data_IF_026950466181
#
_entry.id   IF_026950466181
#
_cell.length_a   1.000
_cell.length_b   1.000
_cell.length_c   1.000
_cell.angle_alpha   90.00
_cell.angle_beta   90.00
_cell.angle_gamma   90.00
#
_symmetry.space_group_name_H-M   'P 1'
#
loop_
_entity.id
_entity.type
_entity.pdbx_description
1 polymer ?
#
# COMPACT_ATOMS: atom_id res chain seq x y z
N UNK A 1 8.03 23.61 -4.49
CA UNK A 1 7.58 22.23 -5.19
C UNK A 1 6.05 21.95 -4.75
N UNK A 2 5.67 23.02 -6.05
CA UNK A 2 4.39 23.09 -5.87
C UNK A 2 3.02 21.76 -6.43
N UNK A 3 4.04 20.78 -7.31
CA UNK A 3 2.69 19.58 -7.51
C UNK A 3 2.89 18.66 -6.45
N UNK A 4 3.96 18.62 -5.72
CA UNK A 4 3.88 17.58 -4.00
C UNK A 4 2.65 18.29 -3.35
N UNK A 5 2.42 19.40 -3.41
CA UNK A 5 1.68 19.83 -2.77
C UNK A 5 0.08 19.65 -3.34
N UNK A 6 0.19 19.78 -4.39
CA UNK A 6 -1.75 19.69 -4.94
C UNK A 6 -1.34 18.08 -5.03
N UNK A 7 -0.48 17.09 -4.84
CA UNK A 7 -1.01 15.37 -4.81
C UNK A 7 -1.27 15.36 -3.84
N UNK A 8 -0.54 16.05 -2.69
CA UNK A 8 -0.78 15.77 -0.93
C UNK A 8 -2.29 16.30 -0.50
N UNK A 9 -2.61 17.18 -1.31
CA UNK A 9 -4.19 17.25 -1.69
C UNK A 9 -4.97 16.45 -1.74
N UNK A 10 -4.74 16.57 -3.27
CA UNK A 10 -5.54 15.13 -4.18
C UNK A 10 -5.68 13.97 -3.38
N UNK A 11 -4.80 13.38 -3.03
CA UNK A 11 -4.44 11.87 -2.24
C UNK A 11 -5.00 11.90 -0.94
N UNK A 12 -4.87 12.54 -0.54
CA UNK A 12 -4.44 12.48 1.01
C UNK A 12 -5.96 11.86 1.54
N UNK A 13 -6.78 11.99 1.41
CA UNK A 13 -8.31 11.23 1.42
C UNK A 13 -8.25 9.89 0.86
N UNK A 14 -7.42 9.67 0.00
CA UNK A 14 -7.41 8.24 -0.31
C UNK A 14 -5.78 7.51 0.21
N UNK A 15 -4.98 7.98 0.90
CA UNK A 15 -3.84 7.65 1.95
C UNK A 15 -2.54 7.82 0.85
N UNK A 16 -2.60 8.92 0.56
CA UNK A 16 -1.11 9.12 0.05
C UNK A 16 -0.74 10.43 1.20
N UNK A 17 0.68 10.14 1.37
CA UNK A 17 1.20 10.75 2.67
C UNK A 17 2.29 11.09 1.96
N UNK A 18 2.62 12.44 2.10
CA UNK A 18 3.94 13.12 1.28
C UNK A 18 4.90 13.97 2.57
N UNK A 19 6.13 13.50 2.64
CA UNK A 19 6.92 13.36 3.90
C UNK A 19 8.73 13.89 3.09
N UNK A 20 8.81 14.91 3.59
CA UNK A 20 9.62 15.81 2.80
C UNK A 20 10.98 15.10 3.83
N UNK A 21 12.57 15.14 3.36
CA UNK A 21 12.79 15.12 3.90
C UNK A 21 14.49 15.54 3.82
N UNK A 22 15.09 16.10 4.75
CA UNK A 22 16.34 17.52 4.51
C UNK A 22 16.91 16.98 5.17
N UNK A 23 18.55 17.10 4.89
CA UNK A 23 19.65 17.20 5.66
C UNK A 23 19.72 17.98 6.50
N UNK A 24 19.45 19.59 6.14
CA UNK A 24 19.26 20.75 6.67
C UNK A 24 18.66 20.70 7.95
N UNK A 25 19.16 21.26 9.13
CA UNK A 25 18.64 21.53 10.33
C UNK A 25 17.44 22.58 10.50
N UNK A 26 16.48 22.66 11.45
CA UNK A 26 15.10 23.17 11.09
C UNK A 26 15.26 24.79 10.85
N UNK A 27 16.41 25.30 10.88
CA UNK A 27 16.95 26.61 11.02
C UNK A 27 17.43 26.81 9.59
N UNK A 28 17.65 26.30 9.08
CA UNK A 28 17.98 26.62 7.55
C UNK A 28 17.12 26.05 6.74
N UNK A 29 16.56 25.31 6.71
CA UNK A 29 15.30 24.70 5.93
C UNK A 29 13.56 25.40 5.95
N UNK A 30 13.79 26.11 7.39
CA UNK A 30 12.34 27.08 7.58
C UNK A 30 12.00 28.24 6.60
N UNK A 31 13.49 29.31 6.61
CA UNK A 31 13.07 29.88 5.05
C UNK A 31 13.01 29.64 3.82
N UNK A 32 13.39 28.52 2.98
CA UNK A 32 13.15 28.07 2.09
C UNK A 32 11.60 27.45 2.38
N UNK A 33 10.96 26.57 3.02
CA UNK A 33 9.90 25.88 3.36
C UNK A 33 8.70 27.12 3.16
N UNK A 34 8.59 27.93 3.84
CA UNK A 34 8.29 29.53 4.03
C UNK A 34 8.02 30.04 2.43
N UNK A 35 8.97 30.58 2.19
CA UNK A 35 8.97 31.22 0.85
C UNK A 35 8.26 29.86 -0.72
N UNK A 36 8.50 28.72 -0.53
CA UNK A 36 8.47 27.05 -1.58
C UNK A 36 6.66 26.88 -0.90
N UNK A 37 6.29 27.69 0.16
CA UNK A 37 4.90 27.37 0.81
C UNK A 37 4.67 26.17 0.85
N UNK A 38 5.58 25.18 1.38
CA UNK A 38 5.64 23.95 1.35
C UNK A 38 4.62 23.38 2.58
N UNK A 39 3.62 22.62 2.68
CA UNK A 39 2.40 22.00 3.30
C UNK A 39 2.35 21.06 3.73
N UNK A 40 3.26 19.84 3.41
CA UNK A 40 3.38 18.71 3.85
C UNK A 40 4.28 18.36 4.89
N UNK A 41 4.25 17.72 5.66
CA UNK A 41 5.07 17.23 7.04
C UNK A 41 6.85 16.67 6.08
N UNK A 42 7.32 18.11 7.03
CA UNK A 42 9.29 17.87 6.94
C UNK A 42 10.06 17.00 7.73
N UNK A 43 10.21 16.11 7.26
CA UNK A 43 11.71 15.61 9.23
C UNK A 43 13.19 16.51 8.06
N UNK A 44 13.58 17.17 9.54
CA UNK A 44 14.86 17.73 9.65
C UNK A 44 16.11 17.10 9.90
N UNK A 45 17.24 17.63 9.61
CA UNK A 45 18.67 16.97 10.65
C UNK A 45 18.70 15.49 10.57
N UNK A 46 17.45 14.75 9.29
CA UNK A 46 18.26 13.18 9.63
C UNK A 46 18.36 12.43 8.92
N UNK A 47 18.47 13.25 7.92
CA UNK A 47 19.13 12.72 6.05
C UNK A 47 18.05 11.53 5.72
N UNK A 48 17.86 10.73 4.49
CA UNK A 48 17.35 9.65 3.95
C UNK A 48 18.70 8.60 3.99
N UNK A 49 19.68 8.22 4.47
CA UNK A 49 20.79 8.20 4.34
C UNK A 49 20.71 6.43 3.84
N UNK A 50 19.53 6.15 4.40
CA UNK A 50 19.12 4.41 4.24
C UNK A 50 18.71 4.59 2.57
N UNK A 51 18.39 5.70 1.49
CA UNK A 51 17.85 5.75 0.26
C UNK A 51 18.55 6.36 -0.39
N UNK A 52 20.08 5.19 -1.14
CA UNK A 52 20.64 5.72 -2.30
C UNK A 52 20.20 6.65 -3.24
N UNK A 53 20.53 8.05 -3.80
CA UNK A 53 19.80 9.11 -4.85
C UNK A 53 21.29 9.17 -5.41
N UNK A 54 20.88 9.24 -6.72
CA UNK A 54 22.11 9.72 -7.86
C UNK A 54 22.15 11.22 -7.86
N UNK A 55 21.21 11.57 -7.08
CA UNK A 55 21.20 13.70 -7.47
C UNK A 55 20.07 14.09 -6.47
N UNK A 56 20.44 15.55 -6.28
CA UNK A 56 18.88 15.79 -5.27
C UNK A 56 18.21 16.85 -6.62
N UNK A 57 16.83 17.23 -5.99
CA UNK A 57 16.02 16.90 -5.52
C UNK A 57 15.71 15.39 -6.36
N UNK A 58 15.13 14.43 -5.43
CA UNK A 58 15.03 12.88 -5.44
C UNK A 58 13.38 12.87 -4.86
N UNK A 59 12.86 12.08 -5.38
CA UNK A 59 11.53 11.15 -4.57
C UNK A 59 11.61 9.65 -5.29
N UNK A 60 10.82 9.10 -4.01
CA UNK A 60 10.29 7.68 -4.16
C UNK A 60 9.20 7.35 -3.76
N UNK A 61 7.83 6.54 -4.50
CA UNK A 61 6.95 6.47 -3.99
C UNK A 61 7.09 5.07 -3.18
N UNK A 62 6.49 4.90 -2.48
CA UNK A 62 6.24 3.62 -1.32
C UNK A 62 4.65 3.55 -1.60
N UNK A 63 4.56 1.93 -2.12
CA UNK A 63 3.50 1.52 -1.83
C UNK A 63 2.77 1.00 -0.91
N UNK A 64 1.54 0.36 -0.80
CA UNK A 64 0.70 0.59 0.40
C UNK A 64 1.28 -1.04 0.93
N UNK A 65 2.35 -2.04 -0.05
CA UNK A 65 2.86 -3.27 0.26
C UNK A 65 4.06 -2.95 1.25
N UNK A 66 4.77 -1.56 1.77
CA UNK A 66 5.95 -1.28 1.82
C UNK A 66 7.16 -1.56 1.25
N UNK A 67 6.70 -1.30 -0.38
CA UNK A 67 7.74 -1.00 -1.57
C UNK A 67 7.90 -0.13 -2.04
N UNK A 68 9.26 0.12 -2.73
CA UNK A 68 9.25 1.37 -3.80
C UNK A 68 9.15 1.41 -4.81
N UNK A 69 7.74 1.68 -5.14
CA UNK A 69 7.60 1.17 -6.97
C UNK A 69 7.33 2.15 -7.73
N UNK A 70 8.40 3.59 -6.88
CA UNK A 70 8.71 4.34 -8.38
C UNK A 70 9.67 5.75 -7.67
N UNK A 71 11.21 5.83 -8.57
CA UNK A 71 11.81 6.67 -7.76
C UNK A 71 12.16 7.36 -9.03
N UNK A 72 12.59 8.78 -8.62
CA UNK A 72 13.30 9.43 -9.74
C UNK A 72 13.50 11.02 -9.06
N UNK A 73 13.30 12.00 -10.44
CA UNK A 73 13.38 13.42 -9.59
C UNK A 73 11.96 13.40 -9.85
N UNK A 74 11.36 14.36 -8.55
CA UNK A 74 10.14 14.60 -7.91
C UNK A 74 9.20 15.16 -9.38
N UNK A 75 9.63 16.43 -10.04
CA UNK A 75 9.10 16.43 -11.14
C UNK A 75 8.66 15.26 -12.44
N UNK A 76 9.13 14.10 -12.42
CA UNK A 76 9.09 13.54 -13.32
C UNK A 76 7.48 11.74 -12.47
N UNK A 77 7.36 12.45 -10.82
CA UNK A 77 6.19 12.09 -10.81
C UNK A 77 4.44 12.61 -11.02
N UNK A 78 4.00 11.86 -11.48
CA UNK A 78 2.24 11.86 -11.88
C UNK A 78 1.39 11.15 -11.09
N UNK A 79 0.07 12.20 -11.40
CA UNK A 79 -1.18 11.65 -10.97
C UNK A 79 -0.86 9.78 -11.39
N UNK A 80 -0.61 9.76 -12.82
CA UNK A 80 -0.82 8.07 -13.33
C UNK A 80 -0.23 7.27 -12.55
N UNK A 81 0.98 8.00 -12.17
CA UNK A 81 1.78 7.16 -11.36
C UNK A 81 1.03 6.63 -10.03
N UNK A 82 0.92 7.77 -9.58
CA UNK A 82 0.10 7.80 -8.64
C UNK A 82 -1.25 6.69 -8.36
N UNK A 83 -1.77 7.22 -9.39
CA UNK A 83 -2.85 6.18 -9.23
C UNK A 83 -2.84 4.69 -9.12
N UNK A 84 -2.06 4.33 -10.09
CA UNK A 84 -0.97 3.21 -10.19
C UNK A 84 -1.35 2.21 -9.16
N UNK A 85 -0.32 2.54 -8.23
CA UNK A 85 0.00 2.87 -6.68
C UNK A 85 -0.33 2.72 -5.59
N UNK A 86 -1.43 3.47 -5.78
CA UNK A 86 -2.19 4.16 -4.86
C UNK A 86 -3.22 3.18 -4.05
N UNK A 87 -3.88 2.23 -5.47
CA UNK A 87 -4.66 0.67 -4.81
C UNK A 87 -4.10 0.07 -3.91
N UNK A 88 -4.70 -0.42 -3.15
CA UNK A 88 -4.38 -0.93 -1.77
C UNK A 88 -4.27 -0.04 -0.81
N UNK A 89 -4.13 1.09 -0.78
CA UNK A 89 -3.69 2.71 0.26
C UNK A 89 -4.77 2.46 1.23
N UNK A 90 -4.73 2.74 2.15
CA UNK A 90 -5.66 2.75 3.42
C UNK A 90 -6.18 3.78 4.05
N UNK A 91 -7.34 4.68 4.40
CA UNK A 91 -7.27 5.64 5.72
C UNK A 91 -7.58 4.48 6.38
N UNK A 92 -7.06 4.44 7.20
CA UNK A 92 -7.96 4.22 8.58
C UNK A 92 -9.12 5.08 9.40
N UNK A 93 -10.04 4.43 10.53
CA UNK A 93 -10.85 5.12 10.94
C UNK A 93 -10.51 6.41 11.23
N UNK A 94 -10.91 7.15 11.18
CA UNK A 94 -10.89 8.29 12.13
C UNK A 94 -11.81 8.45 13.57
N UNK A 95 -11.15 7.82 14.88
CA UNK A 95 -11.24 7.43 16.11
C UNK A 95 -10.47 8.28 16.63
N UNK A 96 -11.34 9.01 17.64
CA UNK A 96 -11.43 10.07 18.33
C UNK A 96 -11.48 9.52 20.07
N UNK A 97 -10.68 9.63 20.80
CA UNK A 97 -10.51 8.83 21.90
C UNK A 97 -10.69 9.72 22.90
N UNK A 98 -10.89 9.49 24.13
CA UNK A 98 -10.74 10.37 25.77
C UNK A 98 -9.72 9.98 25.95
N UNK A 99 -8.53 11.24 26.31
CA UNK A 99 -7.43 10.83 26.71
C UNK A 99 -7.11 9.92 27.82
N UNK A 100 -8.02 9.16 28.45
CA UNK A 100 -8.11 8.41 29.58
C UNK A 100 -7.67 6.75 28.45
N UNK A 101 -8.08 7.25 27.14
CA UNK A 101 -7.63 5.44 26.22
C UNK A 101 -6.43 5.57 25.73
N UNK A 102 -5.46 6.35 26.49
CA UNK A 102 -3.95 6.32 25.70
C UNK A 102 -3.60 4.52 25.29
N UNK A 103 -3.70 3.94 26.03
CA UNK A 103 -3.59 2.48 25.23
C UNK A 103 -3.83 2.62 23.65
N UNK A 104 -5.07 2.26 24.10
CA UNK A 104 -6.03 2.26 22.62
C UNK A 104 -5.56 3.12 21.37
N UNK A 105 -5.67 4.23 21.79
CA UNK A 105 -4.69 5.20 21.27
C UNK A 105 -3.64 4.78 20.10
N UNK A 106 -2.31 4.32 21.25
CA UNK A 106 -1.33 3.98 20.57
C UNK A 106 -1.54 2.54 19.12
N UNK A 107 -2.80 2.00 19.78
CA UNK A 107 -3.02 0.72 19.30
C UNK A 107 -3.74 1.39 17.91
N UNK A 108 -4.23 2.29 17.64
CA UNK A 108 -5.01 2.32 16.63
C UNK A 108 -4.09 3.45 15.81
N UNK A 109 -3.01 3.79 16.20
CA UNK A 109 -2.12 4.36 15.24
C UNK A 109 -1.06 3.93 14.67
N UNK A 110 -0.67 2.95 15.44
CA UNK A 110 -0.17 1.39 15.09
C UNK A 110 -1.11 0.39 13.88
N UNK A 111 -2.20 0.55 13.51
CA UNK A 111 -2.98 -0.37 12.72
C UNK A 111 -3.62 -1.66 13.82
N UNK A 112 -3.05 -1.39 14.59
CA UNK A 112 -3.60 -2.97 15.78
C UNK A 112 -5.05 -3.23 16.31
N UNK A 113 -5.54 -2.89 15.23
CA UNK A 113 -6.66 -2.44 15.39
C UNK A 113 -7.72 -4.24 16.40
N UNK A 114 -6.63 -5.11 16.06
CA UNK A 114 -7.70 -6.47 17.18
C UNK A 114 -7.50 -6.16 18.59
N UNK A 115 -5.94 -5.57 18.51
CA UNK A 115 -5.59 -5.20 20.48
C UNK A 115 -6.48 -4.04 21.03
N UNK A 116 -6.46 -3.13 20.00
CA UNK A 116 -7.96 -1.78 20.41
C UNK A 116 -9.02 -2.39 20.41
N UNK A 117 -9.14 -2.99 19.81
CA UNK A 117 -10.88 -4.10 19.84
C UNK A 117 -11.04 -4.52 21.37
N UNK A 118 -9.73 -4.91 21.45
CA UNK A 118 -10.33 -5.99 22.65
C UNK A 118 -9.75 -5.13 23.98
N UNK A 119 -8.83 -3.72 24.11
CA UNK A 119 -8.76 -3.01 24.90
C UNK A 119 -10.00 -2.32 25.14
N UNK A 120 -10.53 -1.66 23.97
CA UNK A 120 -11.90 -1.38 24.41
C UNK A 120 -12.88 -1.69 25.03
N UNK A 121 -12.91 -3.32 24.48
CA UNK A 121 -14.40 -4.26 25.52
C UNK A 121 -14.08 -4.27 26.83
N UNK A 122 -12.78 -4.16 27.67
CA UNK A 122 -11.78 -4.20 28.65
C UNK A 122 -12.47 -2.42 29.72
N UNK A 123 -12.00 -2.03 28.60
CA UNK A 123 -12.35 -0.42 29.40
C UNK A 123 -13.85 0.10 29.35
N UNK A 124 -15.11 -0.53 28.62
CA UNK A 124 -16.31 -0.44 28.50
C UNK A 124 -16.87 -0.99 29.35
N UNK A 125 -16.67 -2.19 29.83
CA UNK A 125 -16.92 -3.09 31.35
C UNK A 125 -16.51 -2.49 32.29
N UNK A 126 -15.79 -1.59 32.42
CA UNK A 126 -14.84 -1.25 33.76
C UNK A 126 -15.03 0.59 33.80
N UNK A 127 -15.65 1.48 32.82
CA UNK A 127 -15.85 2.64 32.70
C UNK A 127 -17.25 2.90 33.59
N UNK A 128 -16.13 3.45 34.72
CA UNK A 128 -17.38 4.33 35.95
C UNK A 128 -18.02 5.36 35.21
N UNK A 129 -17.11 6.06 34.03
CA UNK A 129 -17.85 7.50 33.50
C UNK A 129 -18.54 7.07 31.95
N UNK A 130 -20.05 7.23 32.28
CA UNK A 130 -20.86 6.24 30.98
C UNK A 130 -20.04 6.88 29.94
N UNK A 131 -19.00 8.53 29.14
CA UNK A 131 -18.69 9.38 28.26
C UNK A 131 -17.46 8.64 27.70
N UNK A 132 -17.06 7.64 29.09
CA UNK A 132 -15.94 6.97 28.31
C UNK A 132 -16.34 5.48 28.23
N UNK A 133 -17.31 4.84 28.30
CA UNK A 133 -17.88 3.81 27.62
C UNK A 133 -18.39 4.03 26.58
N UNK A 134 -18.99 4.89 26.42
CA UNK A 134 -19.80 5.63 25.15
C UNK A 134 -18.77 5.35 24.38
N UNK A 135 -17.87 6.22 24.29
CA UNK A 135 -17.04 6.26 23.01
C UNK A 135 -16.08 5.02 22.99
N UNK A 136 -15.70 4.11 24.10
CA UNK A 136 -15.32 2.88 23.49
C UNK A 136 -16.11 1.96 23.08
N UNK A 137 -17.52 1.91 22.69
CA UNK A 137 -18.23 1.01 22.19
C UNK A 137 -18.68 1.90 20.88
N UNK A 138 -18.36 3.01 20.81
CA UNK A 138 -18.43 3.73 19.23
C UNK A 138 -17.10 3.47 18.72
N UNK A 139 -16.15 3.47 19.32
CA UNK A 139 -14.78 3.04 18.71
C UNK A 139 -14.73 1.73 17.97
N UNK A 140 -15.22 0.81 18.82
CA UNK A 140 -15.41 -0.68 18.53
C UNK A 140 -16.25 -0.67 17.63
N UNK A 141 -17.35 -0.10 17.30
CA UNK A 141 -18.46 0.03 15.78
C UNK A 141 -17.58 0.22 14.81
N UNK A 142 -16.90 1.53 14.95
CA UNK A 142 -16.16 1.91 13.61
C UNK A 142 -14.96 0.94 13.67
N UNK A 143 -14.18 0.33 14.42
CA UNK A 143 -13.48 -1.01 13.78
C UNK A 143 -13.74 -1.91 12.91
N UNK A 144 -15.14 -2.36 13.34
CA UNK A 144 -15.58 -3.27 13.41
C UNK A 144 -16.06 -2.95 11.58
N UNK A 145 -16.99 -1.81 11.40
CA UNK A 145 -17.56 -1.35 10.01
C UNK A 145 -16.13 -1.27 8.95
N UNK A 146 -15.01 -0.83 9.61
CA UNK A 146 -13.87 -0.37 8.96
C UNK A 146 -13.68 -1.68 8.35
N UNK A 147 -12.89 -3.24 9.19
CA UNK A 147 -12.67 -4.28 8.77
C UNK A 147 -13.99 -4.68 7.97
N UNK A 148 -15.15 -4.78 8.24
CA UNK A 148 -16.09 -5.19 7.04
C UNK A 148 -15.88 -4.30 5.75
N UNK A 149 -16.07 -3.23 5.88
CA UNK A 149 -15.56 -2.54 4.27
C UNK A 149 -14.09 -3.19 3.62
N UNK A 150 -12.84 -2.75 4.67
CA UNK A 150 -11.71 -3.98 4.04
C UNK A 150 -11.83 -5.40 3.73
N UNK A 151 -12.97 -6.21 4.22
CA UNK A 151 -13.00 -7.28 3.54
C UNK A 151 -13.75 -7.16 2.35
N UNK A 152 -15.04 -6.57 2.31
CA UNK A 152 -15.85 -6.28 1.35
C UNK A 152 -14.86 -5.76 0.09
N UNK A 153 -13.63 -4.96 0.21
CA UNK A 153 -12.83 -4.57 -0.57
C UNK A 153 -11.91 -5.39 -1.70
N UNK A 154 -11.76 -6.81 -0.82
CA UNK A 154 -10.80 -7.67 -1.49
C UNK A 154 -11.84 -8.80 -2.20
N UNK A 155 -13.34 -8.40 -2.18
CA UNK A 155 -14.27 -8.74 -3.19
C UNK A 155 -14.19 -8.00 -4.50
N UNK A 156 -13.90 -7.09 -4.53
CA UNK A 156 -13.68 -6.14 -5.05
C UNK A 156 -12.37 -6.26 -5.98
N UNK A 157 -11.25 -6.53 -5.57
CA UNK A 157 -10.07 -7.36 -6.27
C UNK A 157 -10.32 -8.07 -6.95
N UNK A 158 -11.03 -9.16 -5.96
CA UNK A 158 -11.13 -10.39 -6.66
C UNK A 158 -12.23 -10.30 -8.35
N UNK A 159 -12.98 -9.50 -8.29
CA UNK A 159 -13.58 -8.98 -9.34
C UNK A 159 -13.43 -8.24 -10.42
N UNK A 160 -12.18 -7.74 -10.25
CA UNK A 160 -11.09 -6.76 -11.16
C UNK A 160 -9.54 -7.43 -11.44
N UNK A 161 -9.90 -8.83 -11.16
CA UNK A 161 -8.51 -9.69 -11.51
C UNK A 161 -7.19 -8.88 -10.77
N UNK A 162 -7.70 -8.64 -9.71
CA UNK A 162 -6.55 -7.56 -8.81
C UNK A 162 -5.95 -8.59 -7.49
N UNK A 163 -5.26 -9.60 -7.80
CA UNK A 163 -4.84 -11.09 -7.23
C UNK A 163 -4.23 -10.30 -6.01
N UNK A 164 -2.85 -9.54 -6.14
CA UNK A 164 -1.85 -9.57 -5.94
C UNK A 164 -2.08 -8.29 -4.72
N UNK A 165 -3.09 -7.55 -4.99
CA UNK A 165 -3.42 -6.23 -4.75
C UNK A 165 -4.53 -6.77 -3.07
N UNK A 166 -5.14 -7.84 -3.54
CA UNK A 166 -5.78 -8.87 -2.63
C UNK A 166 -5.32 -9.59 -1.71
N UNK A 167 -4.49 -9.69 -2.09
CA UNK A 167 -3.72 -10.66 -1.04
C UNK A 167 -2.86 -9.76 0.24
N UNK A 168 -2.35 -9.03 -0.65
CA UNK A 168 -1.59 -8.00 0.38
C UNK A 168 -2.86 -8.13 0.98
N UNK A 169 -3.83 -7.43 0.97
CA UNK A 169 -4.99 -6.52 1.77
C UNK A 169 -5.39 -8.11 3.01
N UNK A 170 -5.64 -8.96 2.15
CA UNK A 170 -5.47 -10.43 2.89
C UNK A 170 -4.90 -10.20 4.21
N UNK A 171 -3.32 -10.57 3.68
CA UNK A 171 -2.30 -10.79 4.67
C UNK A 171 -2.50 -9.56 5.97
N UNK A 172 -2.76 -8.19 5.67
CA UNK A 172 -2.62 -7.03 6.52
C UNK A 172 -3.89 -7.68 7.47
N UNK A 173 -5.14 -7.30 6.87
CA UNK A 173 -6.69 -8.15 7.29
C UNK A 173 -6.10 -8.96 8.65
N UNK A 174 -6.07 -10.09 7.92
CA UNK A 174 -5.69 -11.12 9.18
C UNK A 174 -4.46 -10.85 10.33
N UNK A 175 -3.67 -9.86 10.06
CA UNK A 175 -2.88 -9.32 11.22
C UNK A 175 -3.37 -8.37 11.84
N UNK A 176 -4.00 -6.80 11.22
CA UNK A 176 -4.30 -5.89 11.91
C UNK A 176 -5.48 -6.13 12.73
N UNK A 177 -6.44 -6.99 12.67
CA UNK A 177 -8.05 -7.45 13.26
C UNK A 177 -7.33 -8.15 14.11
N UNK A 178 -6.02 -9.12 14.12
CA UNK A 178 -5.88 -10.54 15.08
C UNK A 178 -7.12 -10.31 16.51
N UNK A 179 -7.53 -11.35 16.82
CA UNK A 179 -8.33 -11.54 17.64
C UNK A 179 -10.10 -11.28 17.85
N UNK A 180 -9.79 -10.71 16.33
CA UNK A 180 -11.35 -10.59 15.98
C UNK A 180 -12.00 -11.55 15.56
N UNK A 181 -13.16 -11.65 15.38
CA UNK A 181 -13.99 -13.14 14.70
C UNK A 181 -13.54 -12.84 13.14
N UNK A 182 -14.38 -11.48 12.81
CA UNK A 182 -13.50 -10.93 11.35
C UNK A 182 -12.23 -11.26 10.68
N UNK A 183 -11.09 -11.59 11.53
CA UNK A 183 -10.24 -11.86 11.19
C UNK A 183 -9.63 -13.33 10.63
N UNK A 184 -10.70 -14.46 11.57
CA UNK A 184 -10.57 -15.66 10.77
C UNK A 184 -11.37 -15.87 9.20
N UNK A 185 -11.89 -15.22 8.47
CA UNK A 185 -12.15 -14.19 7.29
C UNK A 185 -11.53 -14.04 6.79
N UNK A 186 -10.81 -12.85 6.60
CA UNK A 186 -9.15 -12.75 5.87
C UNK A 186 -8.48 -13.62 6.27
N UNK A 187 -8.32 -14.72 7.07
CA UNK A 187 -6.97 -15.68 7.61
C UNK A 187 -8.10 -16.94 6.26
N UNK A 188 -9.03 -17.52 6.57
CA UNK A 188 -9.92 -18.08 5.41
C UNK A 188 -9.45 -18.13 4.31
N UNK A 189 -9.94 -16.84 3.32
CA UNK A 189 -9.89 -16.72 2.17
C UNK A 189 -8.23 -15.80 1.93
N UNK A 190 -7.46 -15.87 2.50
CA UNK A 190 -6.16 -15.51 2.76
C UNK A 190 -5.59 -17.14 1.95
N UNK A 191 -5.92 -18.51 2.68
CA UNK A 191 -5.14 -19.32 2.68
C UNK A 191 -6.33 -19.82 1.38
N UNK A 192 -7.42 -19.57 0.52
CA UNK A 192 -8.30 -19.86 0.06
C UNK A 192 -7.35 -19.99 -1.63
N UNK A 193 -6.75 -18.50 -1.77
CA UNK A 193 -5.94 -17.69 -2.62
C UNK A 193 -4.88 -18.34 -2.76
N UNK A 194 -4.45 -18.56 -1.36
CA UNK A 194 -3.02 -19.04 -2.07
C UNK A 194 -3.47 -20.86 -2.24
N UNK A 195 -4.22 -21.51 -2.05
CA UNK A 195 -4.23 -22.61 -2.92
C UNK A 195 -5.00 -22.83 -4.15
N UNK A 196 -5.42 -21.58 -4.57
CA UNK A 196 -5.83 -21.71 -5.75
C UNK A 196 -5.26 -21.27 -7.17
N UNK A 197 -4.66 -22.67 -7.52
CA UNK A 197 -4.22 -22.60 -9.01
C UNK A 197 -4.06 -21.33 -9.77
N UNK A 198 -5.49 -21.11 -10.03
CA UNK A 198 -5.59 -19.93 -10.93
C UNK A 198 -5.23 -18.22 -10.95
N UNK A 199 -5.51 -18.18 -9.57
CA UNK A 199 -5.00 -17.04 -8.70
C UNK A 199 -3.74 -17.09 -8.42
N UNK A 200 -3.12 -17.83 -8.14
CA UNK A 200 -1.13 -17.93 -8.68
C UNK A 200 -1.24 -17.89 -9.48
N UNK A 201 -1.15 -18.00 -10.21
CA UNK A 201 -0.87 -18.74 -11.71
C UNK A 201 -0.66 -16.82 -12.26
N UNK A 202 -2.21 -16.11 -11.90
CA UNK A 202 -2.39 -14.56 -12.29
C UNK A 202 -1.39 -14.05 -11.58
N UNK A 203 -0.94 -14.27 -10.03
CA UNK A 203 0.03 -13.46 -9.16
C UNK A 203 1.18 -13.70 -10.19
N UNK A 204 1.44 -14.90 -10.39
CA UNK A 204 3.00 -15.09 -10.38
C UNK A 204 3.30 -14.86 -11.90
N UNK A 205 2.39 -14.92 -13.10
CA UNK A 205 2.30 -14.41 -14.48
C UNK A 205 2.36 -12.44 -14.38
N UNK A 206 1.74 -12.09 -13.77
CA UNK A 206 1.92 -10.47 -13.49
C UNK A 206 3.21 -9.86 -13.40
N UNK A 207 3.96 -10.66 -12.26
CA UNK A 207 5.20 -10.50 -11.92
C UNK A 207 6.57 -10.50 -12.81
N UNK A 208 5.76 -11.69 -13.26
CA UNK A 208 7.46 -11.57 -14.40
C UNK A 208 6.64 -10.86 -15.55
N UNK A 209 5.83 -10.71 -15.83
CA UNK A 209 5.21 -9.88 -16.86
C UNK A 209 6.15 -8.06 -16.73
N UNK A 210 5.86 -7.87 -15.59
CA UNK A 210 6.49 -6.53 -15.12
C UNK A 210 7.74 -6.60 -15.32
N UNK A 211 8.37 -7.46 -14.68
CA UNK A 211 10.16 -7.73 -14.95
C UNK A 211 10.47 -7.61 -16.22
N UNK A 212 9.98 -8.67 -17.12
CA UNK A 212 10.14 -8.61 -18.89
C UNK A 212 9.75 -7.20 -19.14
N UNK A 213 8.84 -6.37 -19.30
CA UNK A 213 8.68 -4.84 -19.17
C UNK A 213 9.86 -4.05 -18.70
N UNK A 214 10.35 -4.35 -17.85
CA UNK A 214 11.55 -3.44 -17.12
C UNK A 214 12.93 -3.80 -17.84
N UNK A 215 13.15 -5.03 -18.66
CA UNK A 215 14.17 -5.46 -19.19
C UNK A 215 14.34 -4.68 -20.44
N UNK A 216 12.81 -5.10 -21.16
CA UNK A 216 12.50 -4.43 -22.27
C UNK A 216 12.84 -2.33 -22.22
N UNK A 217 12.54 -2.13 -20.99
CA UNK A 217 13.28 -0.89 -20.81
C UNK A 217 14.15 -0.39 -20.93
N UNK A 218 15.43 -1.38 -20.45
CA UNK A 218 16.71 -0.89 -19.90
C UNK A 218 17.62 -1.90 -21.41
N UNK A 219 16.89 -2.03 -22.35
CA UNK A 219 17.77 -2.87 -23.51
C UNK A 219 17.95 -3.87 -23.40
N UNK A 220 17.59 -4.61 -22.56
CA UNK A 220 18.24 -6.12 -22.26
C UNK A 220 16.98 -7.41 -22.63
N UNK A 221 16.94 -7.35 -23.99
CA UNK A 221 15.89 -7.92 -25.33
C UNK A 221 16.07 -9.10 -24.66
N UNK A 222 17.08 -9.80 -24.84
CA UNK A 222 17.38 -11.30 -24.45
C UNK A 222 16.87 -12.12 -23.40
N UNK A 223 17.21 -11.23 -22.30
CA UNK A 223 16.57 -11.53 -21.14
C UNK A 223 15.20 -11.74 -20.71
N UNK A 224 14.22 -10.58 -21.82
CA UNK A 224 13.23 -10.12 -21.28
C UNK A 224 12.61 -11.28 -22.45
N UNK A 225 13.08 -11.30 -23.33
CA UNK A 225 12.52 -12.41 -24.25
C UNK A 225 12.40 -14.40 -23.68
N UNK A 226 13.81 -14.49 -22.79
CA UNK A 226 13.47 -15.82 -22.08
C UNK A 226 12.40 -15.48 -21.18
N UNK A 227 11.87 -14.51 -20.12
CA UNK A 227 10.57 -14.67 -19.53
C UNK A 227 9.86 -14.38 -20.31
N UNK A 228 9.22 -13.75 -21.91
CA UNK A 228 8.30 -13.95 -22.12
C UNK A 228 8.25 -15.50 -22.99
N UNK A 229 9.22 -16.04 -23.13
CA UNK A 229 9.10 -17.39 -23.44
C UNK A 229 8.64 -17.91 -22.21
N UNK A 230 8.72 -18.38 -21.39
CA UNK A 230 8.54 -18.74 -19.97
C UNK A 230 6.80 -18.51 -19.63
N UNK A 231 6.45 -17.08 -19.67
CA UNK A 231 5.23 -17.43 -19.73
C UNK A 231 4.16 -17.78 -20.46
N UNK A 232 4.57 -17.75 -21.78
CA UNK A 232 4.12 -18.25 -22.60
C UNK A 232 3.25 -19.62 -23.67
N UNK A 233 4.53 -20.13 -22.47
CA UNK A 233 5.23 -22.16 -22.87
C UNK A 233 4.69 -23.25 -21.71
N UNK A 234 4.39 -22.08 -20.26
CA UNK A 234 4.20 -23.12 -18.93
C UNK A 234 3.02 -23.38 -19.18
N UNK A 235 2.63 -24.68 -18.79
CA UNK A 235 1.14 -24.73 -18.22
C UNK A 235 0.84 -24.47 -17.02
N UNK A 236 1.77 -23.66 -16.18
CA UNK A 236 1.56 -22.88 -15.17
C UNK A 236 0.54 -21.96 -14.46
N UNK A 237 0.89 -21.14 -16.09
CA UNK A 237 0.86 -19.83 -16.41
C UNK A 237 -0.93 -19.75 -17.56
N UNK A 238 -1.04 -21.18 -17.84
CA UNK A 238 -2.20 -21.48 -18.47
C UNK A 238 -3.67 -20.62 -18.43
N UNK A 239 -3.57 -20.07 -19.77
CA UNK A 239 -5.23 -19.11 -19.14
C UNK A 239 -4.85 -17.86 -18.18
N UNK A 240 -4.07 -17.56 -18.23
CA UNK A 240 -3.64 -16.51 -17.49
C UNK A 240 -3.46 -15.00 -18.21
N UNK A 241 -3.88 -13.60 -17.78
CA UNK A 241 -3.55 -12.78 -18.77
C UNK A 241 -2.48 -12.69 -19.04
N UNK A 242 -1.26 -12.79 -18.30
CA UNK A 242 0.04 -12.70 -18.17
C UNK A 242 0.46 -13.60 -19.51
N UNK A 243 0.26 -14.98 -19.50
CA UNK A 243 0.61 -15.79 -20.58
C UNK A 243 -0.48 -15.48 -21.94
N UNK A 244 -1.35 -14.53 -22.23
CA UNK A 244 -1.53 -13.88 -23.82
C UNK A 244 -0.65 -12.64 -23.97
N UNK A 245 -0.58 -11.95 -22.70
CA UNK A 245 0.43 -10.77 -23.57
C UNK A 245 1.56 -11.38 -23.94
N UNK A 246 2.39 -12.22 -23.03
CA UNK A 246 3.48 -12.73 -23.35
C UNK A 246 3.55 -13.52 -24.87
N UNK A 247 2.91 -14.28 -24.96
CA UNK A 247 2.73 -14.77 -26.58
C UNK A 247 3.13 -13.62 -27.39
N UNK A 248 2.19 -12.66 -27.35
CA UNK A 248 2.10 -11.40 -28.16
C UNK A 248 3.43 -11.18 -28.02
N UNK A 249 4.04 -10.29 -27.06
CA UNK A 249 5.43 -9.56 -26.49
C UNK A 249 6.58 -10.44 -26.99
N UNK A 250 6.48 -12.00 -27.29
CA UNK A 250 7.26 -13.17 -27.46
C UNK A 250 7.60 -12.73 -28.99
N UNK A 251 6.49 -12.62 -30.03
CA UNK A 251 6.77 -12.30 -31.30
C UNK A 251 7.43 -11.46 -31.74
N UNK A 252 6.57 -9.58 -31.05
CA UNK A 252 7.19 -8.78 -31.36
C UNK A 252 8.53 -8.62 -30.78
N UNK A 253 9.60 -9.10 -29.88
CA UNK A 253 10.49 -8.71 -29.16
C UNK A 253 11.38 -9.37 -30.23
N UNK A 254 10.82 -10.43 -30.77
CA UNK A 254 12.23 -11.29 -32.27
C UNK A 254 12.79 -10.30 -32.64
N UNK A 255 12.03 -9.48 -33.66
CA UNK A 255 12.95 -8.04 -33.92
C UNK A 255 14.37 -7.33 -33.86
N UNK A 256 14.46 -7.41 -32.28
CA UNK A 256 15.17 -6.62 -31.44
C UNK A 256 16.29 -8.24 -30.87
N UNK A 257 16.27 -9.06 -31.16
CA UNK A 257 17.33 -10.20 -31.18
C UNK A 257 18.26 -10.33 -32.21
#
# INVERSE_FOLDING_TARGET
MPHLNAFHKEFKDRGLVVIGVTDEPEAKAKPYIERNKIKYPIVFGGGASGYKTRGIPHSWLVGPGGKIVWKGHPVGLNASIIEKHIEGARVGPKIELPPQLVKTTKYLKAGQFGKAYTDLEKQAKRAKDPAVEQAARDAMQKISEYASVELARVAEFKKKLKFEAGLQALQRGSQSFKGMDIAKEFTKELRSWKKDKTIQAQIGGARLLVEAEDLVKRGKYEKAAKIYAVLARSKKYAGSAAQKEAEIRLQEIRKYL
#
